data_IF_761441897354
#
_entry.id   IF_761441897354
#
_cell.length_a   1.000
_cell.length_b   1.000
_cell.length_c   1.000
_cell.angle_alpha   90.00
_cell.angle_beta   90.00
_cell.angle_gamma   90.00
#
_symmetry.space_group_name_H-M   'P 1'
#
loop_
_entity.id
_entity.type
_entity.pdbx_description
1 polymer ?
#
# COMPACT_ATOMS: atom_id res chain seq x y z
N UNK A 1 34.80 -2.59 -2.36
CA UNK A 1 33.75 -2.61 -2.21
C UNK A 1 33.70 -2.42 -0.43
N UNK A 2 32.78 -1.38 -0.25
CA UNK A 2 32.47 -0.91 1.35
C UNK A 2 31.37 -1.91 1.38
N UNK A 3 31.77 -3.11 2.95
CA UNK A 3 31.10 -4.10 3.38
C UNK A 3 29.54 -3.09 3.69
N UNK A 4 28.40 -3.51 3.44
CA UNK A 4 27.24 -3.24 3.69
C UNK A 4 27.36 -3.68 5.21
N UNK A 5 26.77 -1.87 6.12
CA UNK A 5 26.74 -2.36 7.44
C UNK A 5 25.13 -3.50 7.77
N UNK A 6 25.51 -4.30 8.62
CA UNK A 6 24.94 -5.11 8.81
C UNK A 6 23.56 -4.66 9.05
N UNK A 7 23.14 -3.82 10.01
CA UNK A 7 21.64 -3.07 9.98
C UNK A 7 21.01 -2.77 9.14
N UNK A 8 21.49 -2.82 7.84
CA UNK A 8 21.00 -2.39 6.54
C UNK A 8 20.61 -3.60 5.90
N UNK A 9 21.45 -4.65 6.06
CA UNK A 9 21.22 -6.15 5.35
C UNK A 9 19.94 -6.71 6.21
N UNK A 10 19.81 -6.36 7.84
CA UNK A 10 18.52 -6.74 8.66
C UNK A 10 17.70 -5.88 8.28
N UNK A 11 17.76 -5.01 8.05
CA UNK A 11 16.21 -4.26 7.96
C UNK A 11 15.73 -4.57 6.14
N UNK A 12 16.54 -4.57 5.31
CA UNK A 12 16.32 -5.26 3.97
C UNK A 12 15.75 -6.58 3.97
N UNK A 13 16.48 -7.29 4.63
CA UNK A 13 15.55 -8.52 4.98
C UNK A 13 14.30 -8.72 5.87
N UNK A 14 14.23 -7.97 7.08
CA UNK A 14 12.89 -8.12 7.35
C UNK A 14 11.90 -7.38 6.72
N UNK A 15 11.98 -6.15 5.61
CA UNK A 15 11.44 -5.23 4.32
C UNK A 15 10.69 -6.67 3.29
N UNK A 16 11.95 -7.16 2.75
CA UNK A 16 11.83 -8.76 1.81
C UNK A 16 10.66 -9.74 2.25
N UNK A 17 10.55 -10.18 4.12
CA UNK A 17 9.98 -10.50 4.79
C UNK A 17 8.11 -10.11 4.75
N UNK A 18 8.48 -8.76 5.08
CA UNK A 18 6.95 -8.48 5.25
C UNK A 18 6.65 -8.17 4.12
N UNK A 19 7.26 -8.17 2.44
CA UNK A 19 6.59 -8.04 1.38
C UNK A 19 5.98 -9.25 1.27
N UNK A 20 6.92 -10.67 1.38
CA UNK A 20 6.20 -12.19 1.43
C UNK A 20 4.76 -12.13 2.23
N UNK A 21 5.16 -11.79 3.42
CA UNK A 21 3.95 -11.68 4.27
C UNK A 21 2.58 -10.86 3.80
N UNK A 22 2.63 -10.00 3.28
CA UNK A 22 1.46 -9.14 2.48
C UNK A 22 0.94 -9.81 1.45
N UNK A 23 1.66 -10.52 0.86
CA UNK A 23 1.34 -11.83 -0.36
C UNK A 23 0.35 -13.03 0.05
N UNK A 24 0.70 -13.27 1.15
CA UNK A 24 0.32 -14.79 1.56
C UNK A 24 -0.35 -14.42 2.72
N UNK A 25 0.03 -14.04 3.90
CA UNK A 25 -0.03 -13.89 5.33
C UNK A 25 0.57 -14.81 5.97
N UNK A 26 0.66 -14.43 7.64
CA UNK A 26 1.80 -15.53 7.95
C UNK A 26 1.16 -16.87 8.39
N UNK A 27 0.06 -16.75 8.96
CA UNK A 27 -0.86 -17.76 8.87
C UNK A 27 -0.62 -18.58 7.87
N UNK A 28 -1.14 -18.33 6.69
CA UNK A 28 -1.23 -19.11 5.30
C UNK A 28 -0.35 -19.66 5.01
N UNK A 29 1.57 -18.61 4.92
CA UNK A 29 2.28 -19.19 5.17
C UNK A 29 3.07 -20.45 5.75
N UNK A 30 2.38 -20.17 7.17
CA UNK A 30 2.74 -21.67 8.02
C UNK A 30 2.28 -22.91 7.70
N UNK A 31 0.77 -22.54 7.62
CA UNK A 31 -0.18 -24.05 7.50
C UNK A 31 0.39 -24.38 5.96
N UNK A 32 1.03 -23.67 4.86
CA UNK A 32 1.32 -23.81 3.38
C UNK A 32 3.05 -24.99 3.70
N UNK A 33 3.87 -24.25 4.46
CA UNK A 33 5.05 -25.34 4.86
C UNK A 33 5.05 -26.29 5.42
N UNK A 34 3.89 -26.05 6.39
CA UNK A 34 3.67 -27.66 7.58
C UNK A 34 3.14 -28.73 6.99
N UNK A 35 2.08 -28.86 5.79
CA UNK A 35 1.99 -29.33 4.57
C UNK A 35 2.66 -29.92 3.73
N UNK A 36 3.50 -29.19 3.06
CA UNK A 36 4.82 -29.22 2.14
C UNK A 36 5.99 -28.30 2.38
N UNK A 37 6.59 -29.10 3.03
CA UNK A 37 8.26 -28.20 3.26
C UNK A 37 9.39 -28.02 1.96
N UNK A 38 8.78 -28.67 1.15
CA UNK A 38 9.45 -27.84 0.02
C UNK A 38 8.84 -27.32 -1.21
N UNK A 39 7.48 -26.41 -0.32
CA UNK A 39 7.10 -25.67 -1.66
C UNK A 39 7.67 -25.13 -2.07
N UNK A 40 7.49 -25.15 -3.47
CA UNK A 40 8.09 -23.64 -4.80
C UNK A 40 6.85 -22.55 -4.23
N UNK A 41 7.68 -21.57 -3.96
CA UNK A 41 6.74 -20.17 -3.09
C UNK A 41 6.63 -19.55 -5.10
N UNK A 42 7.39 -19.97 -5.94
CA UNK A 42 7.41 -18.86 -6.55
C UNK A 42 6.23 -19.08 -7.38
N UNK A 43 5.99 -20.20 -7.48
CA UNK A 43 4.25 -20.38 -8.56
C UNK A 43 3.31 -19.52 -7.42
N UNK A 44 3.36 -19.17 -6.12
CA UNK A 44 2.24 -19.23 -5.82
C UNK A 44 2.36 -16.97 -5.48
N UNK A 45 3.53 -16.71 -5.41
CA UNK A 45 3.96 -15.31 -5.89
C UNK A 45 4.51 -14.68 -6.98
N UNK A 46 4.39 -15.65 -8.31
CA UNK A 46 4.57 -14.92 -9.68
C UNK A 46 4.14 -14.28 -10.00
N UNK A 47 2.60 -14.37 -10.01
CA UNK A 47 1.48 -13.25 -10.10
C UNK A 47 1.76 -11.94 -9.92
N UNK A 48 2.31 -11.73 -8.05
CA UNK A 48 2.65 -10.31 -8.06
C UNK A 48 4.24 -9.87 -8.06
N UNK A 49 5.27 -10.57 -8.89
CA UNK A 49 6.75 -10.51 -8.85
C UNK A 49 6.72 -9.09 -9.96
N UNK A 50 6.04 -8.18 -10.32
CA UNK A 50 5.89 -6.64 -10.25
C UNK A 50 5.82 -5.83 -8.83
N UNK A 51 5.39 -6.47 -7.90
CA UNK A 51 5.39 -6.18 -6.41
C UNK A 51 6.52 -6.10 -5.81
N UNK A 52 7.25 -7.67 -5.87
CA UNK A 52 8.06 -7.54 -5.36
C UNK A 52 9.37 -7.07 -5.84
N UNK A 53 9.61 -6.81 -7.45
CA UNK A 53 10.48 -6.33 -7.93
C UNK A 53 10.90 -4.80 -7.66
N UNK A 54 9.42 -3.91 -7.52
CA UNK A 54 9.55 -2.21 -6.69
C UNK A 54 9.94 -2.92 -5.36
N UNK A 55 9.79 -3.58 -4.57
CA UNK A 55 9.94 -3.42 -3.26
C UNK A 55 11.56 -3.72 -3.04
N UNK A 56 12.30 -4.76 -3.78
CA UNK A 56 13.62 -5.38 -4.04
C UNK A 56 14.35 -3.38 -4.14
N UNK A 57 13.68 -3.06 -6.04
CA UNK A 57 14.40 -1.85 -5.84
C UNK A 57 14.41 -0.80 -5.28
N UNK A 58 13.66 -0.42 -4.29
CA UNK A 58 13.30 0.56 -3.17
C UNK A 58 14.05 0.21 -2.50
N UNK A 59 14.90 -1.18 -2.28
CA UNK A 59 15.70 -1.35 -0.77
C UNK A 59 16.95 -0.79 -1.64
N UNK A 60 17.21 -1.17 -2.49
CA UNK A 60 18.61 -0.74 -2.97
C UNK A 60 18.95 0.58 -4.25
N UNK A 61 17.63 1.78 -3.86
CA UNK A 61 17.65 2.82 -4.37
C UNK A 61 17.95 3.87 -3.72
N UNK A 62 17.71 3.42 -2.43
CA UNK A 62 18.34 4.71 -1.17
C UNK A 62 17.76 3.62 0.48
N UNK A 63 18.78 4.06 1.24
CA UNK A 63 18.26 3.26 2.42
C UNK A 63 17.29 3.93 3.12
N UNK A 64 16.66 5.00 3.01
CA UNK A 64 15.44 5.55 3.70
C UNK A 64 14.09 4.49 2.48
N UNK A 65 14.74 4.50 1.97
CA UNK A 65 13.25 3.33 1.26
C UNK A 65 13.63 1.86 1.80
N UNK A 66 14.83 1.63 1.76
CA UNK A 66 14.97 0.03 2.78
C UNK A 66 14.40 -0.15 4.24
N UNK A 67 14.52 1.45 4.40
CA UNK A 67 13.73 1.55 6.46
C UNK A 67 12.54 1.63 6.15
N UNK A 68 11.83 1.39 5.16
CA UNK A 68 10.47 1.37 5.12
C UNK A 68 10.07 2.45 4.98
N UNK A 69 10.48 4.29 4.36
CA UNK A 69 9.95 5.18 4.49
C UNK A 69 9.11 5.43 2.75
N UNK A 70 8.17 5.97 3.25
CA UNK A 70 7.29 6.38 1.90
C UNK A 70 7.74 8.25 1.54
N UNK A 71 7.83 8.28 0.12
CA UNK A 71 8.19 9.62 -0.08
C UNK A 71 7.46 10.83 -0.16
N UNK A 72 7.36 11.40 0.58
CA UNK A 72 6.23 12.64 0.72
C UNK A 72 6.27 13.66 -0.27
N UNK A 73 5.40 14.20 -0.62
CA UNK A 73 5.52 15.68 -1.29
C UNK A 73 5.11 16.84 -0.28
N UNK A 74 6.30 17.45 -0.49
CA UNK A 74 6.59 19.07 0.48
C UNK A 74 5.25 19.62 0.03
N UNK A 75 4.60 19.86 1.13
CA UNK A 75 3.43 20.73 0.97
C UNK A 75 3.12 21.22 1.96
N UNK A 76 2.04 23.02 2.07
CA UNK A 76 1.44 23.53 3.50
C UNK A 76 0.97 22.14 4.44
N UNK A 77 1.32 22.15 5.80
CA UNK A 77 0.36 21.54 6.63
C UNK A 77 -1.32 21.55 6.23
N UNK A 78 -1.58 22.79 5.90
CA UNK A 78 -2.87 23.03 5.81
C UNK A 78 -3.68 23.15 4.76
N UNK A 79 -2.86 23.21 3.58
CA UNK A 79 -3.57 22.86 2.56
C UNK A 79 -3.62 21.28 2.75
N UNK A 80 -2.71 20.00 2.94
CA UNK A 80 -2.73 18.98 3.14
C UNK A 80 -3.84 18.18 3.98
N UNK A 81 -4.22 18.73 5.17
CA UNK A 81 -5.26 18.76 5.95
C UNK A 81 -6.60 19.13 5.39
N UNK A 82 -6.95 20.07 4.46
CA UNK A 82 -8.06 20.56 3.49
C UNK A 82 -8.14 18.97 2.29
N UNK A 83 -6.80 18.73 2.04
CA UNK A 83 -6.92 17.72 1.22
C UNK A 83 -7.65 16.45 1.40
N UNK A 84 -6.88 15.81 2.84
CA UNK A 84 -7.65 14.95 3.67
C UNK A 84 -9.52 14.93 4.09
N UNK A 85 -9.54 16.12 4.54
CA UNK A 85 -11.01 16.47 4.68
C UNK A 85 -11.75 16.19 3.26
N UNK A 86 -11.22 16.93 2.29
CA UNK A 86 -12.03 16.97 1.29
C UNK A 86 -12.24 15.29 0.50
N UNK A 87 -11.15 14.17 0.96
CA UNK A 87 -11.27 12.93 0.61
C UNK A 87 -12.12 12.63 1.67
N UNK A 88 -12.72 12.61 3.13
CA UNK A 88 -13.24 12.14 3.93
C UNK A 88 -14.65 12.97 3.49
N UNK A 89 -15.08 13.90 3.17
CA UNK A 89 -16.44 14.11 3.20
C UNK A 89 -17.01 14.17 2.08
N UNK A 90 -16.30 13.41 0.80
CA UNK A 90 -16.78 13.09 0.05
C UNK A 90 -18.30 11.96 -0.13
N UNK A 91 -19.41 12.14 -0.56
CA UNK A 91 -20.69 11.53 -0.81
C UNK A 91 -20.94 9.83 -0.64
N UNK A 92 -20.26 9.81 -1.93
CA UNK A 92 -19.86 8.43 -2.27
C UNK A 92 -18.83 7.62 -1.60
N UNK A 93 -18.01 8.23 -0.31
CA UNK A 93 -16.81 7.29 0.45
C UNK A 93 -17.68 5.96 0.71
N UNK A 94 -16.39 5.02 0.68
CA UNK A 94 -17.14 3.29 0.75
C UNK A 94 -17.19 3.57 2.31
N UNK A 95 -18.01 3.01 2.87
CA UNK A 95 -18.45 2.32 4.57
C UNK A 95 -16.97 2.75 4.91
N UNK A 96 -16.40 2.88 6.20
CA UNK A 96 -15.34 2.48 6.63
C UNK A 96 -13.78 2.08 6.46
N UNK A 97 -13.85 3.37 4.97
CA UNK A 97 -12.42 3.15 4.62
C UNK A 97 -11.01 3.36 5.76
N UNK A 98 -10.29 2.27 5.51
CA UNK A 98 -8.98 2.27 7.28
C UNK A 98 -8.26 3.61 6.17
N UNK A 99 -7.79 3.83 5.51
CA UNK A 99 -6.78 4.61 4.86
C UNK A 99 -7.49 5.42 2.95
N UNK A 100 -7.24 6.27 3.22
CA UNK A 100 -7.13 7.24 1.64
C UNK A 100 -6.02 7.73 1.49
N UNK A 101 -5.10 7.54 0.84
CA UNK A 101 -3.81 7.92 -0.31
C UNK A 101 -3.82 8.96 -0.88
N UNK A 102 -3.49 9.85 -1.22
CA UNK A 102 -3.25 10.71 -2.39
C UNK A 102 -1.57 10.25 -2.74
N UNK A 103 -1.79 10.49 -4.13
CA UNK A 103 -0.12 10.34 -4.99
C UNK A 103 -0.22 11.40 -5.98
N UNK A 104 1.12 12.12 -6.05
CA UNK A 104 1.66 12.80 -6.92
C UNK A 104 2.65 12.06 -7.66
N UNK A 105 2.66 11.64 -8.84
CA UNK A 105 3.77 10.60 -8.98
C UNK A 105 3.70 9.59 -8.08
N UNK A 106 5.00 9.48 -7.55
CA UNK A 106 5.32 8.50 -6.47
C UNK A 106 5.10 9.21 -5.20
N UNK A 107 5.36 10.51 -4.85
CA UNK A 107 5.25 10.89 -3.54
C UNK A 107 3.57 11.15 -3.05
N UNK A 108 3.79 10.61 -1.53
CA UNK A 108 2.21 10.49 -0.75
C UNK A 108 2.06 12.38 -0.93
N UNK A 109 1.31 13.04 -0.93
CA UNK A 109 0.72 13.92 -1.23
C UNK A 109 -0.24 14.34 0.19
N UNK A 110 -1.16 13.13 0.66
CA UNK A 110 -1.66 13.25 1.80
C UNK A 110 -2.24 11.51 2.19
N UNK A 111 -2.59 11.23 3.17
CA UNK A 111 -2.98 10.22 4.08
C UNK A 111 -4.08 10.47 4.74
N UNK A 112 -5.47 10.26 4.72
CA UNK A 112 -6.52 10.58 5.87
C UNK A 112 -6.95 9.24 5.85
N UNK A 113 -7.09 9.01 7.80
CA UNK A 113 -7.42 7.71 8.43
C UNK A 113 -7.97 7.99 9.80
N UNK A 114 -9.10 7.21 10.54
CA UNK A 114 -9.70 7.53 11.36
C UNK A 114 -8.33 8.12 12.44
N UNK A 115 -8.99 8.47 13.46
CA UNK A 115 -7.95 8.53 14.67
C UNK A 115 -7.96 7.64 15.49
N UNK A 116 -8.43 6.99 15.78
CA UNK A 116 -8.31 5.22 15.99
C UNK A 116 -7.32 4.42 15.50
N UNK A 117 -6.54 4.63 14.24
CA UNK A 117 -6.21 3.93 13.49
C UNK A 117 -4.81 4.46 12.60
N UNK A 118 -3.64 4.84 13.53
CA UNK A 118 -2.97 5.38 12.70
C UNK A 118 -2.11 4.07 12.11
N UNK A 119 -1.67 4.71 10.23
CA UNK A 119 -1.21 3.69 9.72
C UNK A 119 0.70 3.36 10.57
N UNK A 120 1.03 2.22 10.46
CA UNK A 120 2.09 1.62 10.50
C UNK A 120 3.26 2.00 9.47
N UNK A 121 4.58 2.97 9.28
CA UNK A 121 5.25 3.09 8.08
C UNK A 121 5.81 2.10 7.60
N UNK A 122 5.81 1.18 8.31
CA UNK A 122 5.88 -0.41 7.32
C UNK A 122 5.00 -0.66 6.51
N UNK A 123 3.58 -0.55 7.03
CA UNK A 123 2.86 -1.30 6.01
C UNK A 123 2.35 -0.46 4.99
N UNK A 124 2.19 1.09 5.24
CA UNK A 124 2.17 2.25 4.21
C UNK A 124 3.13 1.74 3.19
N UNK A 125 4.56 1.71 3.41
CA UNK A 125 5.41 1.14 2.27
C UNK A 125 5.41 0.38 1.59
N UNK A 126 4.63 -0.88 1.84
CA UNK A 126 4.13 -2.14 1.33
C UNK A 126 2.48 -1.60 0.09
N UNK A 127 1.58 -0.75 0.58
CA UNK A 127 1.14 -0.24 0.30
C UNK A 127 1.25 0.54 -1.36
N UNK A 128 2.77 1.57 -0.63
CA UNK A 128 2.74 2.51 -1.78
C UNK A 128 3.46 1.80 -2.96
N UNK A 129 4.27 0.80 -2.39
CA UNK A 129 5.12 -0.20 -3.47
C UNK A 129 3.60 -1.09 -4.82
N UNK A 130 2.74 -1.08 -4.08
CA UNK A 130 1.77 -1.84 -4.69
C UNK A 130 1.12 -0.86 -5.72
N UNK A 131 0.80 0.42 -5.21
CA UNK A 131 -0.29 1.81 -6.04
C UNK A 131 0.99 2.13 -7.21
N UNK A 132 2.45 1.80 -7.15
CA UNK A 132 3.40 2.01 -8.38
C UNK A 132 3.38 0.84 -9.00
N UNK A 133 3.29 -0.21 -8.67
CA UNK A 133 3.04 -0.95 -9.71
C UNK A 133 1.74 -1.03 -10.52
N UNK A 134 0.47 -0.93 -9.53
CA UNK A 134 -0.86 -0.38 -10.80
C UNK A 134 -0.55 0.28 -11.48
N UNK A 135 -1.13 0.22 -12.64
CA UNK A 135 -1.14 0.81 -13.92
C UNK A 135 -1.68 2.32 -13.94
N UNK A 136 -2.29 2.31 -15.25
CA UNK A 136 -3.25 3.82 -15.41
C UNK A 136 -4.73 3.26 -15.01
N UNK A 137 -4.69 1.95 -15.15
CA UNK A 137 -6.06 1.16 -14.75
C UNK A 137 -7.03 1.08 -13.15
N UNK A 138 -8.33 0.66 -12.92
CA UNK A 138 -9.00 0.59 -11.87
C UNK A 138 -8.37 -0.56 -11.13
N UNK A 139 -7.31 -1.01 -10.07
CA UNK A 139 -6.87 -1.99 -9.40
C UNK A 139 -7.87 -2.11 -7.90
N UNK A 140 -7.55 -3.83 -8.10
CA UNK A 140 -8.48 -4.26 -6.68
C UNK A 140 -7.38 -5.25 -6.45
N UNK A 141 -6.71 -4.99 -5.47
CA UNK A 141 -5.63 -6.25 -4.96
C UNK A 141 -6.00 -6.55 -3.20
N UNK A 142 -6.62 -7.56 -2.56
CA UNK A 142 -5.84 -8.12 -1.65
C UNK A 142 -4.26 -7.85 -1.06
N UNK A 143 -4.57 -7.17 0.19
CA UNK A 143 -2.90 -7.47 0.59
C UNK A 143 -3.14 -7.05 1.73
N UNK A 144 -2.26 -8.24 2.81
CA UNK A 144 -1.91 -8.51 4.28
C UNK A 144 -1.25 -7.06 4.36
N UNK A 145 -1.34 -6.26 6.09
CA UNK A 145 -0.60 -5.22 6.44
C UNK A 145 -0.27 -6.44 7.53
N UNK A 146 1.24 -6.76 7.28
CA UNK A 146 1.72 -7.39 8.66
C UNK A 146 1.51 -6.96 9.87
N UNK A 147 2.09 -5.45 9.92
CA UNK A 147 2.27 -4.96 11.36
C UNK A 147 0.75 -4.39 11.87
N UNK A 148 -0.32 -4.19 10.91
CA UNK A 148 -1.94 -3.86 11.33
C UNK A 148 -2.60 -5.30 11.73
N UNK A 149 -2.64 -6.04 10.46
CA UNK A 149 -3.42 -7.24 10.88
C UNK A 149 -2.52 -8.79 10.20
N UNK A 150 -1.69 -9.46 10.93
CA UNK A 150 -0.72 -10.08 10.21
C UNK A 150 -1.23 -11.13 9.92
N UNK A 151 -2.76 -11.59 10.17
CA UNK A 151 -3.24 -13.05 9.89
C UNK A 151 -4.27 -12.93 8.58
N UNK A 152 -4.75 -11.60 8.17
CA UNK A 152 -5.81 -10.80 7.90
C UNK A 152 -5.11 -10.07 6.38
N UNK A 153 -6.46 -10.18 5.51
CA UNK A 153 -6.12 -9.37 4.44
C UNK A 153 -6.85 -8.01 4.45
N UNK A 154 -6.58 -6.92 4.20
CA UNK A 154 -7.45 -5.89 3.51
C UNK A 154 -7.37 -5.73 1.94
N UNK A 155 -7.74 -4.58 1.33
CA UNK A 155 -8.15 -4.90 0.19
C UNK A 155 -7.76 -3.14 -0.44
N UNK A 156 -6.86 -3.36 -1.45
CA UNK A 156 -6.30 -1.75 -1.60
C UNK A 156 -6.90 -1.82 -3.01
N UNK A 157 -7.96 -0.83 -2.97
CA UNK A 157 -8.54 -0.56 -4.55
C UNK A 157 -6.90 1.17 -4.79
N UNK A 158 -6.41 0.78 -6.00
CA UNK A 158 -5.92 1.68 -6.52
C UNK A 158 -6.16 2.23 -7.78
N UNK A 159 -6.52 3.81 -8.14
CA UNK A 159 -6.88 4.18 -9.21
C UNK A 159 -6.30 5.50 -9.82
N UNK A 160 -6.46 6.15 -11.12
CA UNK A 160 -5.94 7.17 -11.43
C UNK A 160 -7.01 8.47 -11.58
N UNK A 161 -7.19 9.83 -11.37
CA UNK A 161 -7.61 10.89 -11.35
C UNK A 161 -6.72 11.80 -12.31
N UNK A 162 -6.78 11.99 -13.40
CA UNK A 162 -5.64 13.06 -13.78
C UNK A 162 -4.16 12.49 -13.78
N UNK A 163 -3.77 13.75 -12.82
CA UNK A 163 -2.37 13.21 -12.65
C UNK A 163 -2.06 12.61 -11.09
N UNK A 164 -3.11 12.78 -10.61
CA UNK A 164 -3.19 12.16 -9.24
C UNK A 164 -3.24 10.47 -9.39
N UNK A 165 -2.57 10.00 -8.88
CA UNK A 165 -2.84 8.72 -7.93
C UNK A 165 -3.66 8.76 -7.01
N UNK A 166 -4.96 7.91 -6.73
CA UNK A 166 -5.76 7.72 -5.16
C UNK A 166 -5.98 6.16 -4.88
N UNK A 167 -5.83 5.94 -3.64
CA UNK A 167 -5.67 4.68 -3.09
C UNK A 167 -6.63 4.70 -1.96
N UNK A 168 -7.36 3.32 -1.85
CA UNK A 168 -8.26 3.34 -0.56
C UNK A 168 -8.19 1.99 -0.16
N UNK A 169 -7.84 1.68 1.05
CA UNK A 169 -7.38 0.32 1.72
C UNK A 169 -8.74 0.30 2.21
N UNK A 170 -9.59 -0.52 2.47
CA UNK A 170 -10.89 -1.36 3.08
C UNK A 170 -10.45 -2.56 3.66
N UNK A 171 -11.45 -2.96 4.67
CA UNK A 171 -11.45 -3.78 5.50
C UNK A 171 -12.52 -5.06 4.83
N UNK A 172 -13.55 -4.95 3.69
CA UNK A 172 -14.30 -4.99 3.08
C UNK A 172 -13.77 -5.62 2.06
N UNK A 173 -14.42 -7.26 1.63
CA UNK A 173 -13.57 -7.97 0.36
C UNK A 173 -14.71 -7.47 -0.95
N UNK A 174 -15.93 -7.10 -0.68
CA UNK A 174 -16.70 -6.66 -1.62
C UNK A 174 -17.08 -4.52 -1.82
N UNK A 175 -16.30 -4.37 -0.82
CA UNK A 175 -15.70 -3.04 -1.33
C UNK A 175 -15.70 -2.13 -2.92
N UNK A 176 -14.95 -3.03 -3.64
CA UNK A 176 -14.78 -2.74 -4.89
C UNK A 176 -15.62 -1.50 -5.86
N UNK A 177 -17.13 -1.54 -5.88
CA UNK A 177 -18.08 -1.24 -6.41
C UNK A 177 -18.01 0.34 -5.54
N UNK A 178 -17.78 0.72 -4.21
CA UNK A 178 -18.37 1.94 -3.64
C UNK A 178 -16.69 2.35 -3.65
N UNK A 179 -15.89 1.98 -3.60
CA UNK A 179 -14.70 2.27 -4.00
C UNK A 179 -14.46 2.81 -5.75
N UNK A 180 -15.15 2.48 -6.51
CA UNK A 180 -15.08 2.99 -7.79
C UNK A 180 -16.09 4.18 -7.93
N UNK A 181 -17.03 3.88 -7.59
CA UNK A 181 -18.21 5.01 -7.20
C UNK A 181 -17.52 6.39 -6.69
N UNK A 182 -16.83 5.92 -5.16
CA UNK A 182 -15.94 7.27 -4.58
C UNK A 182 -14.79 7.96 -5.82
N UNK A 183 -14.08 7.14 -6.39
CA UNK A 183 -13.50 7.59 -7.14
C UNK A 183 -14.16 8.73 -8.50
N UNK A 184 -14.96 8.47 -9.28
CA UNK A 184 -16.01 9.20 -9.92
C UNK A 184 -16.34 10.23 -9.19
N UNK A 185 -16.31 10.69 -8.10
CA UNK A 185 -17.30 11.33 -7.36
C UNK A 185 -16.19 12.43 -7.22
N UNK A 186 -14.89 12.11 -6.77
CA UNK A 186 -13.78 13.10 -6.49
C UNK A 186 -13.25 13.46 -7.81
N UNK A 187 -13.27 12.41 -8.92
CA UNK A 187 -13.04 13.45 -10.24
C UNK A 187 -13.70 14.30 -10.87
N UNK A 188 -15.26 14.08 -10.34
CA UNK A 188 -16.30 15.12 -10.89
C UNK A 188 -16.15 16.38 -10.16
N UNK A 189 -15.64 16.45 -8.29
CA UNK A 189 -15.55 17.41 -7.84
C UNK A 189 -14.31 18.65 -8.25
N UNK A 190 -13.13 17.65 -8.74
CA UNK A 190 -12.07 18.31 -8.47
C UNK A 190 -11.94 19.34 -10.59
N UNK A 191 -12.98 19.05 -11.26
CA UNK A 191 -13.57 19.66 -12.06
C UNK A 191 -14.01 21.02 -11.94
N UNK A 192 -14.64 21.42 -10.78
CA UNK A 192 -15.33 22.17 -10.64
C UNK A 192 -14.05 23.33 -9.85
#
# INVERSE_FOLDING_TARGET
>A
TQATPDAIVQARLERLHAAILSLISRARLQRLLARAPNLDLQALIGPMKAYLDCVVHDMHASPALALGTVPVRALDASLRDQLAQACMQTEARPPHPLYVLLYDQEALVTLAHPKRHAPYASDLALVNALVRVCGDHDTWAPLCLPALAPDGFVYVYASRVGRIRVALVCGDPDGYVACRAWRHALATSACM
#
